data_IF_249745051730
#
_entry.id   IF_249745051730
#
_cell.length_a   1.000
_cell.length_b   1.000
_cell.length_c   1.000
_cell.angle_alpha   90.00
_cell.angle_beta   90.00
_cell.angle_gamma   90.00
#
_symmetry.space_group_name_H-M   'P 1'
#
loop_
_entity.id
_entity.type
_entity.pdbx_description
1 polymer ?
#
# COMPACT_ATOMS: atom_id res chain seq x y z
N UNK A 1 -7.38 65.70 -43.23
CA UNK A 1 -7.21 63.98 -43.21
C UNK A 1 -8.50 63.14 -42.23
N UNK A 2 -9.18 62.70 -43.08
CA UNK A 2 -10.41 62.39 -42.02
C UNK A 2 -9.91 60.88 -41.64
N UNK A 3 -10.43 60.53 -40.45
CA UNK A 3 -9.98 58.99 -39.83
C UNK A 3 -11.37 58.65 -39.89
N UNK A 4 -11.18 57.42 -40.80
CA UNK A 4 -12.09 56.63 -40.78
C UNK A 4 -12.48 55.64 -39.81
N UNK A 5 -13.77 56.26 -39.63
CA UNK A 5 -14.37 55.34 -38.09
C UNK A 5 -14.09 54.00 -38.20
N UNK A 6 -13.76 52.68 -38.17
CA UNK A 6 -13.82 51.05 -37.86
C UNK A 6 -15.70 50.80 -37.45
N UNK A 7 -15.72 50.40 -38.48
CA UNK A 7 -17.07 49.73 -38.41
C UNK A 7 -17.40 48.78 -36.84
N UNK A 8 -18.57 49.53 -35.75
CA UNK A 8 -18.64 49.14 -34.43
C UNK A 8 -18.63 47.69 -34.71
N UNK A 9 -19.10 46.70 -35.59
CA UNK A 9 -19.19 45.68 -35.71
C UNK A 9 -18.04 45.05 -35.67
N UNK A 10 -16.98 45.33 -36.41
CA UNK A 10 -15.83 44.85 -36.34
C UNK A 10 -14.96 45.00 -34.70
N UNK A 11 -15.49 46.10 -34.04
CA UNK A 11 -14.89 45.92 -32.44
C UNK A 11 -15.69 44.87 -31.83
N UNK A 12 -17.16 44.65 -32.03
CA UNK A 12 -17.73 43.62 -31.19
C UNK A 12 -17.40 42.02 -31.61
N UNK A 13 -17.29 41.71 -32.82
CA UNK A 13 -16.47 40.42 -33.16
C UNK A 13 -15.00 40.70 -32.50
N UNK A 14 -14.31 41.37 -32.56
CA UNK A 14 -12.67 40.93 -32.08
C UNK A 14 -13.09 41.27 -30.45
N UNK A 15 -14.09 41.58 -29.60
CA UNK A 15 -14.38 41.41 -28.10
C UNK A 15 -14.98 40.02 -28.13
N UNK A 16 -16.10 39.53 -28.84
CA UNK A 16 -16.59 37.97 -28.73
C UNK A 16 -15.34 36.97 -29.06
N UNK A 17 -14.48 37.19 -29.62
CA UNK A 17 -13.37 36.43 -30.47
C UNK A 17 -12.40 36.44 -28.83
N UNK A 18 -12.31 37.61 -28.41
CA UNK A 18 -11.16 37.48 -27.33
C UNK A 18 -11.76 36.96 -26.18
N UNK A 19 -13.29 37.54 -25.83
CA UNK A 19 -13.49 36.99 -24.72
C UNK A 19 -13.83 35.34 -25.14
N UNK A 20 -14.21 34.73 -26.43
CA UNK A 20 -14.31 33.38 -25.95
C UNK A 20 -12.54 32.56 -26.08
N UNK A 21 -11.75 33.32 -26.09
CA UNK A 21 -10.32 32.62 -26.09
C UNK A 21 -9.97 32.87 -24.66
N UNK A 22 -10.21 33.78 -24.11
CA UNK A 22 -10.33 34.06 -22.21
C UNK A 22 -10.76 32.26 -21.68
N UNK A 23 -12.25 32.31 -22.13
CA UNK A 23 -12.94 31.42 -21.13
C UNK A 23 -12.40 30.07 -22.27
N UNK A 24 -11.77 29.63 -23.02
CA UNK A 24 -11.30 28.43 -23.68
C UNK A 24 -10.21 28.02 -22.72
N UNK A 25 -8.86 29.66 -23.13
CA UNK A 25 -8.02 29.16 -22.00
C UNK A 25 -8.07 29.03 -20.52
N UNK A 26 -9.29 29.37 -19.97
CA UNK A 26 -9.30 29.11 -18.52
C UNK A 26 -10.04 28.20 -18.12
N UNK A 27 -11.22 27.49 -19.22
CA UNK A 27 -11.45 26.44 -19.41
C UNK A 27 -10.28 24.92 -18.89
N UNK A 28 -9.45 25.21 -20.26
CA UNK A 28 -7.80 24.46 -20.48
C UNK A 28 -7.19 24.27 -18.87
N UNK A 29 -6.65 25.74 -18.52
CA UNK A 29 -5.75 25.67 -17.18
C UNK A 29 -6.67 25.11 -15.88
N UNK A 30 -8.13 25.16 -15.95
CA UNK A 30 -9.01 24.62 -14.81
C UNK A 30 -8.85 22.91 -14.84
N UNK A 31 -9.08 22.31 -16.31
CA UNK A 31 -9.12 21.05 -16.81
C UNK A 31 -7.87 20.32 -16.02
N UNK A 32 -6.60 21.23 -16.58
CA UNK A 32 -5.24 20.48 -16.13
C UNK A 32 -5.00 20.34 -14.53
N UNK A 33 -5.31 21.42 -13.88
CA UNK A 33 -5.20 21.62 -12.60
C UNK A 33 -6.22 20.33 -11.66
N UNK A 34 -7.46 19.96 -12.07
CA UNK A 34 -8.35 18.77 -11.39
C UNK A 34 -7.86 17.89 -11.94
N UNK A 35 -6.77 17.46 -13.44
CA UNK A 35 -6.48 16.25 -13.51
C UNK A 35 -5.37 16.41 -12.80
N UNK A 36 -4.74 16.96 -12.77
CA UNK A 36 -3.46 16.80 -11.24
C UNK A 36 -3.57 16.79 -10.49
N UNK A 37 -5.10 16.88 -9.82
CA UNK A 37 -5.36 17.10 -8.57
C UNK A 37 -6.20 15.37 -8.09
N UNK A 38 -6.97 15.31 -9.26
CA UNK A 38 -7.30 13.58 -9.26
C UNK A 38 -6.05 12.71 -9.40
N UNK A 39 -5.37 12.58 -10.09
CA UNK A 39 -4.20 12.16 -10.41
C UNK A 39 -3.05 11.95 -9.01
N UNK A 40 -3.08 12.76 -8.26
CA UNK A 40 -2.84 12.65 -7.00
C UNK A 40 -3.08 11.87 -6.14
N UNK A 41 -4.63 11.98 -6.08
CA UNK A 41 -5.35 11.25 -5.13
C UNK A 41 -5.67 10.11 -5.79
N UNK A 42 -5.59 9.71 -6.63
CA UNK A 42 -5.69 8.54 -7.08
C UNK A 42 -4.35 7.56 -7.22
N UNK A 43 -2.88 8.25 -7.08
CA UNK A 43 -1.92 7.50 -6.55
C UNK A 43 -1.85 7.38 -4.97
N UNK A 44 -1.98 8.53 -4.46
CA UNK A 44 -2.30 8.24 -2.60
C UNK A 44 -3.10 6.66 -2.71
N UNK A 45 -4.45 6.64 -3.10
CA UNK A 45 -5.24 5.54 -2.92
C UNK A 45 -4.51 4.11 -3.40
N UNK A 46 -3.94 4.34 -4.95
CA UNK A 46 -3.17 3.04 -5.33
C UNK A 46 -2.20 2.37 -4.14
N UNK A 47 -1.29 3.70 -3.63
CA UNK A 47 -0.15 2.95 -2.40
C UNK A 47 -0.99 2.29 -1.09
N UNK A 48 -2.02 2.81 -0.80
CA UNK A 48 -2.85 1.98 -0.01
C UNK A 48 -3.25 0.82 0.14
N UNK A 49 -3.85 0.67 -0.94
CA UNK A 49 -4.32 -0.52 -1.73
C UNK A 49 -3.14 -1.91 -1.53
N UNK A 50 -2.19 -1.54 -2.27
CA UNK A 50 -0.94 -2.14 -2.37
C UNK A 50 -0.78 -2.36 -1.14
N UNK A 51 -0.49 -1.40 -0.09
CA UNK A 51 0.30 -2.11 1.04
C UNK A 51 -0.74 -2.88 2.16
N UNK A 52 -1.97 -2.91 1.86
CA UNK A 52 -2.98 -3.45 2.02
C UNK A 52 -3.11 -5.03 2.24
N UNK A 53 -2.57 -5.18 0.97
CA UNK A 53 -2.42 -6.46 -0.29
C UNK A 53 -1.34 -7.24 0.17
N UNK A 54 0.25 -5.77 0.61
CA UNK A 54 1.18 -6.53 1.32
C UNK A 54 1.25 -7.34 2.12
N UNK A 55 0.07 -6.38 3.64
CA UNK A 55 0.87 -7.15 4.99
C UNK A 55 -0.50 -8.01 4.69
N UNK A 56 -1.55 -8.25 3.61
CA UNK A 56 -2.41 -9.57 4.25
C UNK A 56 -1.13 -10.84 3.86
N UNK A 57 -0.53 -10.62 2.74
CA UNK A 57 0.21 -11.86 2.15
C UNK A 57 1.30 -11.99 2.80
N UNK A 58 1.87 -10.84 4.04
CA UNK A 58 2.41 -11.19 4.68
C UNK A 58 2.12 -12.29 5.78
N UNK A 59 0.86 -11.87 6.46
CA UNK A 59 -0.20 -12.39 7.54
C UNK A 59 -0.21 -13.70 7.03
N UNK A 60 -0.69 -13.89 5.75
CA UNK A 60 -0.85 -15.69 5.29
C UNK A 60 0.30 -16.31 5.65
N UNK A 61 1.31 -16.07 4.92
CA UNK A 61 2.87 -16.46 4.96
C UNK A 61 2.91 -16.35 6.37
N UNK A 62 2.91 -15.89 6.92
CA UNK A 62 3.10 -16.38 8.79
C UNK A 62 2.59 -17.00 9.35
N UNK A 63 0.94 -17.47 8.91
CA UNK A 63 0.31 -18.35 9.25
C UNK A 63 1.06 -19.97 8.35
N UNK A 64 1.10 -19.97 7.41
CA UNK A 64 1.68 -20.63 6.72
C UNK A 64 2.88 -21.19 7.25
N UNK A 65 3.74 -20.88 8.37
CA UNK A 65 4.94 -21.11 9.06
C UNK A 65 4.81 -21.53 9.79
N UNK A 66 3.92 -21.09 10.80
CA UNK A 66 3.41 -21.49 12.27
C UNK A 66 2.27 -22.68 12.40
N UNK A 67 1.81 -23.19 11.03
CA UNK A 67 1.01 -24.62 10.64
C UNK A 67 2.14 -25.13 10.57
N UNK A 68 3.71 -24.91 9.41
CA UNK A 68 4.87 -25.91 8.91
C UNK A 68 5.00 -26.63 10.54
N UNK A 69 5.61 -25.54 11.34
CA UNK A 69 5.93 -25.74 12.77
C UNK A 69 5.27 -26.36 13.55
N UNK A 70 4.08 -26.44 13.75
CA UNK A 70 3.20 -27.33 14.28
C UNK A 70 3.04 -28.69 13.22
N UNK A 71 3.14 -28.78 12.22
CA UNK A 71 3.24 -29.96 11.69
C UNK A 71 4.39 -30.90 12.11
N UNK A 72 5.58 -30.21 11.93
CA UNK A 72 6.90 -30.69 12.03
C UNK A 72 7.21 -31.51 13.48
N UNK A 73 6.83 -30.42 14.46
CA UNK A 73 7.19 -30.68 16.01
C UNK A 73 6.19 -32.18 16.37
N UNK A 74 4.96 -32.00 15.49
CA UNK A 74 4.13 -33.48 15.67
C UNK A 74 4.73 -34.70 15.25
N UNK A 75 5.33 -34.53 14.25
CA UNK A 75 6.23 -35.03 13.71
C UNK A 75 7.47 -35.81 14.40
N UNK A 76 7.88 -35.21 14.81
CA UNK A 76 9.07 -35.34 16.06
C UNK A 76 8.36 -35.88 17.29
N UNK A 77 7.80 -35.68 17.28
CA UNK A 77 7.19 -36.02 19.13
C UNK A 77 6.55 -37.74 18.92
N UNK A 78 5.42 -37.44 17.67
CA UNK A 78 5.23 -39.44 17.33
C UNK A 78 6.18 -40.02 16.83
N UNK A 79 7.34 -39.47 16.06
CA UNK A 79 8.24 -40.28 15.46
C UNK A 79 9.64 -40.43 16.09
N UNK A 80 9.98 -39.56 16.81
CA UNK A 80 11.10 -39.38 17.76
C UNK A 80 12.34 -39.23 16.73
N UNK A 81 12.45 -38.74 15.26
CA UNK A 81 12.82 -38.62 14.11
C UNK A 81 14.23 -37.44 14.65
N UNK A 82 15.54 -36.99 14.77
CA UNK A 82 16.06 -36.06 14.40
C UNK A 82 15.90 -34.93 13.23
N UNK A 83 15.45 -35.90 11.64
CA UNK A 83 15.40 -35.30 10.72
C UNK A 83 14.30 -34.30 11.11
N UNK A 84 13.17 -34.52 11.41
CA UNK A 84 12.08 -33.40 12.21
C UNK A 84 12.32 -32.23 12.49
N UNK A 85 13.70 -31.87 13.25
CA UNK A 85 14.16 -31.13 14.18
C UNK A 85 14.44 -29.77 13.12
N UNK A 86 15.35 -29.94 11.77
CA UNK A 86 15.67 -28.83 10.82
C UNK A 86 14.11 -28.15 10.29
N UNK A 87 13.77 -28.77 9.08
CA UNK A 87 12.38 -28.26 9.19
C UNK A 87 11.60 -27.87 9.94
N UNK A 88 11.78 -28.02 10.97
CA UNK A 88 10.70 -27.34 11.96
C UNK A 88 11.72 -25.81 12.46
N UNK A 89 12.82 -25.73 12.66
CA UNK A 89 14.27 -24.16 12.79
C UNK A 89 13.61 -23.62 11.28
N UNK A 90 13.93 -24.28 10.55
CA UNK A 90 13.43 -23.39 9.28
C UNK A 90 12.08 -22.67 9.16
N UNK A 91 11.09 -23.82 9.70
CA UNK A 91 9.78 -22.63 9.72
C UNK A 91 9.45 -21.72 10.58
N UNK A 92 10.58 -21.72 11.68
CA UNK A 92 10.20 -20.76 13.09
C UNK A 92 11.24 -19.95 12.37
N UNK A 93 12.16 -19.54 11.58
CA UNK A 93 12.96 -18.95 11.23
C UNK A 93 12.43 -17.72 10.15
N UNK A 94 11.50 -18.50 9.62
CA UNK A 94 10.79 -17.72 8.50
C UNK A 94 9.75 -17.18 9.03
N UNK A 95 9.43 -17.86 10.14
CA UNK A 95 7.86 -17.02 11.08
C UNK A 95 8.15 -15.65 11.59
N UNK A 96 9.79 -15.65 12.03
CA UNK A 96 10.18 -14.56 12.72
C UNK A 96 10.63 -13.22 11.66
N UNK A 97 10.68 -13.23 10.52
CA UNK A 97 11.21 -12.95 9.36
C UNK A 97 10.05 -11.91 8.63
N UNK A 98 8.51 -13.05 8.75
CA UNK A 98 7.86 -12.44 8.18
C UNK A 98 6.97 -11.83 9.43
N UNK A 99 7.32 -11.48 10.66
CA UNK A 99 6.99 -10.85 11.29
C UNK A 99 7.78 -9.51 11.00
N UNK A 100 8.83 -9.66 11.36
CA UNK A 100 9.89 -8.46 10.98
C UNK A 100 9.24 -7.66 9.69
N UNK A 101 8.81 -8.62 8.72
CA UNK A 101 8.54 -7.88 7.16
C UNK A 101 6.98 -6.93 7.72
N UNK A 102 6.30 -7.67 8.21
CA UNK A 102 4.76 -7.17 9.02
C UNK A 102 4.70 -5.67 9.83
N UNK A 103 5.46 -5.60 10.62
CA UNK A 103 6.35 -4.60 11.34
C UNK A 103 6.87 -3.30 10.49
N UNK A 104 7.36 -3.54 9.43
CA UNK A 104 8.05 -2.64 8.56
C UNK A 104 7.27 -2.19 7.66
N UNK A 105 5.99 -3.27 6.97
CA UNK A 105 5.18 -2.29 6.42
C UNK A 105 3.76 -1.78 6.48
N UNK A 106 3.90 -2.24 8.49
CA UNK A 106 3.18 -1.46 9.21
C UNK A 106 3.40 0.03 9.64
N UNK A 107 4.80 0.63 9.44
CA UNK A 107 5.21 1.34 10.01
C UNK A 107 4.64 2.74 10.11
N UNK A 108 4.21 2.88 8.95
CA UNK A 108 3.75 4.17 8.51
C UNK A 108 2.25 4.35 8.79
N UNK A 109 1.34 3.57 9.15
CA UNK A 109 -0.19 3.30 9.35
C UNK A 109 0.30 3.12 11.44
N UNK A 110 -0.66 3.85 12.17
CA UNK A 110 -0.55 4.05 13.32
C UNK A 110 -1.17 2.61 14.08
N UNK A 111 -2.46 2.62 13.30
CA UNK A 111 -3.09 1.46 13.61
C UNK A 111 -2.45 -0.02 13.61
N UNK A 112 -2.24 -0.16 12.31
CA UNK A 112 -1.47 -1.14 12.11
C UNK A 112 -0.29 -1.42 12.47
N UNK A 113 0.59 -0.44 12.72
CA UNK A 113 1.74 -0.74 14.04
C UNK A 113 1.56 -1.27 15.42
N UNK A 114 0.75 -0.47 15.94
CA UNK A 114 0.07 -1.28 17.26
C UNK A 114 -0.08 -2.81 17.02
N UNK A 115 -1.35 -3.16 16.15
CA UNK A 115 -1.47 -4.68 15.77
C UNK A 115 -0.34 -5.57 15.66
N UNK A 116 0.59 -4.92 14.89
CA UNK A 116 2.26 -5.59 14.64
C UNK A 116 2.65 -5.48 15.77
N UNK A 117 3.03 -4.71 16.90
CA UNK A 117 3.80 -4.99 17.55
C UNK A 117 2.79 -5.57 18.91
N UNK A 118 1.62 -5.32 19.07
CA UNK A 118 0.56 -6.76 19.74
C UNK A 118 0.88 -8.56 19.24
N UNK A 119 1.22 -8.37 17.72
CA UNK A 119 0.94 -9.69 17.40
C UNK A 119 2.31 -10.42 17.85
N UNK A 120 3.77 -9.54 17.78
CA UNK A 120 5.15 -9.82 18.09
C UNK A 120 5.45 -10.96 19.23
N UNK A 121 4.71 -10.39 20.68
CA UNK A 121 5.15 -11.38 21.52
C UNK A 121 4.35 -12.43 21.31
N UNK A 122 3.11 -12.06 21.23
CA UNK A 122 1.99 -13.75 21.11
C UNK A 122 2.64 -14.85 19.68
N UNK A 123 3.05 -14.29 18.50
CA UNK A 123 4.06 -15.16 17.98
C UNK A 123 5.45 -15.54 18.68
N UNK A 124 6.18 -14.71 19.20
CA UNK A 124 7.31 -15.25 20.20
C UNK A 124 6.77 -16.82 21.38
N UNK A 125 6.22 -16.30 21.84
CA UNK A 125 5.69 -17.03 23.19
C UNK A 125 4.71 -18.57 22.50
N UNK A 126 4.42 -18.52 21.27
CA UNK A 126 4.47 -19.16 20.54
C UNK A 126 5.13 -20.34 19.78
N UNK A 127 6.23 -19.67 19.60
CA UNK A 127 7.45 -20.02 18.71
C UNK A 127 8.50 -20.80 20.11
N UNK A 128 8.15 -20.12 21.01
CA UNK A 128 9.02 -20.44 22.15
C UNK A 128 8.43 -21.97 22.64
N UNK A 129 6.96 -21.97 22.85
CA UNK A 129 6.24 -23.17 23.64
C UNK A 129 6.43 -23.76 22.45
N UNK A 130 6.46 -24.02 21.24
CA UNK A 130 6.71 -25.25 20.47
C UNK A 130 8.60 -25.57 20.51
N UNK A 131 9.17 -24.60 20.44
CA UNK A 131 10.64 -24.89 20.90
C UNK A 131 11.12 -26.12 22.38
N UNK A 132 10.00 -25.81 23.25
CA UNK A 132 10.28 -26.63 24.47
C UNK A 132 9.97 -27.85 24.56
N UNK A 133 9.15 -28.72 23.59
CA UNK A 133 8.89 -29.96 23.64
C UNK A 133 9.98 -30.51 22.79
#
# INVERSE_FOLDING_TARGET
MTRAGEPASLRREAALTAGGLVLASFGIVMALLLGERAARIQREWAGQVTQILDIRGATYALRASLADMERWQRLYVLGGDAADLGPFYEAAGAARERIARIRELARDNPVQRALGEALAPLVARRVARLDSV
#
